data_IF_657067403394
#
_entry.id   IF_657067403394
#
_cell.length_a   1.000
_cell.length_b   1.000
_cell.length_c   1.000
_cell.angle_alpha   90.00
_cell.angle_beta   90.00
_cell.angle_gamma   90.00
#
_symmetry.space_group_name_H-M   'P 1'
#
loop_
_entity.id
_entity.type
_entity.pdbx_description
1 polymer ?
#
# COMPACT_ATOMS: atom_id res chain seq x y z
N UNK A 1 -13.24 -27.40 -45.03
CA UNK A 1 -13.78 -27.64 -43.82
C UNK A 1 -12.88 -28.13 -42.69
N UNK A 2 -11.36 -28.49 -43.03
CA UNK A 2 -10.71 -28.89 -41.99
C UNK A 2 -9.96 -27.85 -40.97
N UNK A 3 -9.73 -26.72 -42.03
CA UNK A 3 -8.89 -25.50 -41.45
C UNK A 3 -9.57 -24.80 -40.57
N UNK A 4 -10.91 -24.57 -40.63
CA UNK A 4 -11.71 -23.59 -39.72
C UNK A 4 -11.85 -24.44 -38.45
N UNK A 5 -11.97 -25.87 -38.14
CA UNK A 5 -11.66 -26.59 -36.75
C UNK A 5 -11.07 -26.51 -36.06
N UNK A 6 -9.65 -26.47 -36.63
CA UNK A 6 -8.17 -26.22 -35.86
C UNK A 6 -8.30 -24.67 -35.56
N UNK A 7 -8.43 -23.77 -36.34
CA UNK A 7 -8.80 -22.08 -35.83
C UNK A 7 -9.67 -22.11 -34.33
N UNK A 8 -10.63 -23.05 -34.89
CA UNK A 8 -11.77 -22.60 -33.67
C UNK A 8 -11.50 -23.61 -32.16
N UNK A 9 -10.23 -24.47 -32.25
CA UNK A 9 -9.74 -24.81 -31.18
C UNK A 9 -8.63 -24.23 -30.05
N UNK A 10 -7.51 -23.65 -31.21
CA UNK A 10 -6.93 -22.83 -30.61
C UNK A 10 -7.50 -21.30 -30.01
N UNK A 11 -8.24 -20.98 -30.80
CA UNK A 11 -8.68 -19.33 -30.08
C UNK A 11 -9.28 -20.06 -28.82
N UNK A 12 -10.24 -21.25 -28.50
CA UNK A 12 -10.94 -21.74 -27.09
C UNK A 12 -9.94 -21.54 -26.23
N UNK A 13 -8.61 -22.50 -26.49
CA UNK A 13 -7.57 -22.65 -25.70
C UNK A 13 -6.86 -21.26 -25.18
N UNK A 14 -6.96 -20.34 -25.95
CA UNK A 14 -6.37 -19.28 -25.74
C UNK A 14 -6.98 -17.95 -24.39
N UNK A 15 -8.48 -17.97 -25.28
CA UNK A 15 -9.43 -17.52 -24.33
C UNK A 15 -9.44 -18.32 -22.84
N UNK A 16 -8.95 -19.54 -22.75
CA UNK A 16 -9.20 -20.24 -21.45
C UNK A 16 -8.23 -19.68 -20.52
N UNK A 17 -6.77 -19.93 -21.27
CA UNK A 17 -5.94 -19.55 -20.82
C UNK A 17 -5.70 -17.99 -19.90
N UNK A 18 -6.68 -16.99 -21.25
CA UNK A 18 -6.53 -15.79 -20.37
C UNK A 18 -7.29 -15.37 -19.74
N UNK A 19 -8.08 -16.04 -19.48
CA UNK A 19 -9.61 -16.44 -18.34
C UNK A 19 -9.08 -16.74 -16.85
N UNK A 20 -7.67 -17.43 -16.93
CA UNK A 20 -6.93 -18.09 -15.57
C UNK A 20 -6.41 -16.81 -15.38
N UNK A 21 -5.44 -16.39 -16.59
CA UNK A 21 -4.63 -14.90 -15.67
C UNK A 21 -5.23 -13.60 -15.60
N UNK A 22 -6.25 -13.50 -15.84
CA UNK A 22 -7.58 -12.57 -15.38
C UNK A 22 -8.04 -12.56 -13.88
N UNK A 23 -8.30 -14.14 -14.00
CA UNK A 23 -8.85 -14.46 -12.42
C UNK A 23 -7.68 -14.25 -11.51
N UNK A 24 -6.79 -14.81 -11.74
CA UNK A 24 -5.18 -14.41 -10.47
C UNK A 24 -5.24 -12.75 -10.78
N UNK A 25 -5.31 -12.41 -11.03
CA UNK A 25 -4.76 -10.54 -11.96
C UNK A 25 -6.44 -10.46 -10.32
N UNK A 26 -7.32 -10.63 -10.84
CA UNK A 26 -8.44 -9.84 -9.47
C UNK A 26 -7.83 -10.81 -8.42
N UNK A 27 -7.74 -11.52 -8.13
CA UNK A 27 -6.99 -12.38 -6.82
C UNK A 27 -6.24 -11.33 -6.06
N UNK A 28 -5.07 -11.10 -6.92
CA UNK A 28 -3.94 -10.32 -6.41
C UNK A 28 -4.70 -8.84 -5.93
N UNK A 29 -5.56 -8.10 -6.99
CA UNK A 29 -5.88 -6.92 -6.67
C UNK A 29 -6.75 -6.97 -5.00
N UNK A 30 -7.45 -7.86 -4.89
CA UNK A 30 -8.27 -8.37 -3.91
C UNK A 30 -7.35 -8.39 -2.29
N UNK A 31 -6.16 -9.32 -2.64
CA UNK A 31 -5.12 -9.28 -1.56
C UNK A 31 -4.69 -7.67 -1.55
N UNK A 32 -4.44 -7.47 -2.44
CA UNK A 32 -3.49 -5.74 -2.15
C UNK A 32 -4.67 -4.73 -1.12
N UNK A 33 -5.84 -4.89 -1.75
CA UNK A 33 -6.61 -4.07 -1.13
C UNK A 33 -6.93 -4.59 0.24
N UNK A 34 -7.23 -5.67 0.32
CA UNK A 34 -7.24 -5.89 1.82
C UNK A 34 -6.34 -5.97 3.03
N UNK A 35 -4.66 -5.89 1.87
CA UNK A 35 -3.47 -6.12 3.25
C UNK A 35 -3.66 -4.53 3.42
N UNK A 36 -4.07 -3.31 2.22
CA UNK A 36 -4.26 -2.08 2.89
C UNK A 36 -4.87 -1.63 4.14
N UNK A 37 -6.03 -2.29 3.80
CA UNK A 37 -7.24 -1.83 4.87
C UNK A 37 -6.66 -2.37 6.29
N UNK A 38 -6.54 -3.70 5.95
CA UNK A 38 -5.65 -4.37 7.76
C UNK A 38 -4.44 -3.38 8.24
N UNK A 39 -3.57 -2.78 7.62
CA UNK A 39 -2.36 -2.21 7.72
C UNK A 39 -2.87 -0.61 7.99
N UNK A 40 -3.71 -0.13 7.28
CA UNK A 40 -3.67 1.54 7.53
C UNK A 40 -4.90 1.18 8.73
N UNK A 41 -5.75 0.83 8.73
CA UNK A 41 -6.68 0.56 10.79
C UNK A 41 -5.53 0.61 11.27
N UNK A 42 -4.79 -0.83 11.64
CA UNK A 42 -3.16 -0.87 12.66
C UNK A 42 -2.69 0.25 12.14
N UNK A 43 -2.20 1.14 11.61
CA UNK A 43 -1.57 2.50 11.77
C UNK A 43 -2.25 3.42 12.24
N UNK A 44 -3.33 3.43 11.84
CA UNK A 44 -4.05 4.61 12.64
C UNK A 44 -4.60 4.08 13.98
N UNK A 45 -4.39 3.12 14.86
CA UNK A 45 -4.37 2.48 15.91
C UNK A 45 -3.00 3.01 16.60
N UNK A 46 -1.89 3.71 15.71
CA UNK A 46 -1.11 3.31 16.32
C UNK A 46 0.32 2.12 16.69
N UNK A 47 -0.41 0.98 16.26
CA UNK A 47 0.39 -0.38 15.98
C UNK A 47 1.06 -0.60 14.53
N UNK A 48 1.89 -1.30 14.93
CA UNK A 48 2.93 -1.52 13.28
C UNK A 48 2.17 -2.20 12.28
N UNK A 49 1.58 -2.08 10.81
CA UNK A 49 1.66 -2.71 10.10
C UNK A 49 2.06 -4.05 9.76
N UNK A 50 1.29 -5.37 9.44
CA UNK A 50 1.59 -6.54 9.62
C UNK A 50 2.01 -7.06 8.30
N UNK A 51 1.23 -6.34 7.39
CA UNK A 51 1.45 -6.58 5.89
C UNK A 51 2.12 -6.13 4.69
N UNK A 52 2.57 -5.13 5.61
CA UNK A 52 3.77 -3.81 4.59
C UNK A 52 5.39 -4.06 5.65
N UNK A 53 6.19 -3.44 4.63
CA UNK A 53 7.50 -4.06 5.31
C UNK A 53 8.07 -2.54 5.78
N UNK A 54 8.89 -2.24 7.05
CA UNK A 54 9.34 -1.02 7.32
C UNK A 54 10.58 -0.84 6.68
N UNK A 55 10.81 0.29 5.51
CA UNK A 55 11.66 0.42 4.57
C UNK A 55 12.62 1.51 4.89
N UNK A 56 12.19 2.59 5.38
CA UNK A 56 12.90 3.56 6.10
C UNK A 56 12.52 4.75 7.07
N UNK A 57 13.33 4.93 8.15
CA UNK A 57 13.28 5.22 9.42
C UNK A 57 13.83 6.76 9.36
N UNK A 58 12.76 8.06 9.48
CA UNK A 58 13.36 9.33 9.78
C UNK A 58 14.08 9.93 10.72
N UNK A 59 14.72 10.40 11.11
CA UNK A 59 15.16 11.09 12.12
C UNK A 59 15.13 12.47 12.49
N UNK A 60 13.45 12.67 12.53
CA UNK A 60 12.57 13.72 12.87
C UNK A 60 11.81 13.49 14.18
N UNK A 61 12.09 12.44 14.70
CA UNK A 61 11.16 12.03 16.06
C UNK A 61 11.00 10.47 15.90
N UNK A 62 11.26 9.57 14.65
CA UNK A 62 10.85 8.65 14.82
C UNK A 62 9.75 8.60 13.92
N UNK A 63 9.75 8.81 12.57
CA UNK A 63 8.64 8.67 11.50
C UNK A 63 9.46 7.22 10.74
N UNK A 64 8.24 6.30 10.51
CA UNK A 64 8.59 5.54 9.94
C UNK A 64 7.73 5.38 8.38
N UNK A 65 8.35 4.68 7.64
CA UNK A 65 7.68 4.34 5.91
C UNK A 65 7.67 3.05 5.85
N UNK A 66 6.33 2.90 5.47
CA UNK A 66 5.92 1.20 5.34
C UNK A 66 5.70 0.83 3.84
N UNK A 67 6.54 -0.17 2.97
CA UNK A 67 5.69 -0.01 1.90
C UNK A 67 5.01 -1.29 1.75
N UNK A 68 3.85 -1.89 1.08
CA UNK A 68 2.99 -3.15 0.94
C UNK A 68 2.74 -3.04 -0.60
N UNK A 69 1.82 -4.23 -1.14
CA UNK A 69 1.68 -4.45 -2.00
C UNK A 69 0.54 -3.80 -2.91
N UNK A 70 1.74 -2.66 -3.36
CA UNK A 70 1.40 -1.32 -4.64
C UNK A 70 0.27 -0.12 -3.35
N UNK A 71 1.23 -0.58 -2.29
CA UNK A 71 0.84 0.92 -1.38
C UNK A 71 1.78 1.21 -0.15
N UNK A 72 1.33 2.20 0.00
CA UNK A 72 2.25 3.07 1.06
C UNK A 72 1.96 3.86 2.40
N UNK A 73 2.48 3.49 3.31
CA UNK A 73 1.37 4.22 4.67
C UNK A 73 3.14 4.76 5.15
N UNK A 74 2.99 5.93 5.61
CA UNK A 74 4.05 6.86 6.12
C UNK A 74 3.21 7.09 7.93
N UNK A 75 4.03 6.61 9.18
CA UNK A 75 3.38 7.17 9.71
C UNK A 75 4.71 8.58 10.58
N UNK A 76 3.89 9.09 10.41
CA UNK A 76 4.86 10.21 10.87
C UNK A 76 4.73 10.61 12.21
N UNK A 77 5.83 10.79 13.24
CA UNK A 77 5.89 11.50 14.71
C UNK A 77 7.34 11.96 14.25
N UNK A 78 7.21 13.65 14.83
CA UNK A 78 8.35 14.44 14.46
C UNK A 78 8.35 15.29 15.39
N UNK A 79 8.93 16.31 16.20
CA UNK A 79 8.75 16.92 17.37
C UNK A 79 8.34 18.24 16.90
N UNK A 80 7.24 18.67 18.18
CA UNK A 80 6.80 20.21 18.33
C UNK A 80 7.93 21.04 18.42
N UNK A 81 7.64 22.28 17.99
CA UNK A 81 8.96 23.27 18.06
C UNK A 81 8.86 23.22 19.90
N UNK A 82 7.91 23.43 20.25
CA UNK A 82 8.20 23.97 21.88
C UNK A 82 8.80 22.20 22.32
N UNK A 83 9.07 21.38 21.93
CA UNK A 83 9.78 20.17 22.22
C UNK A 83 8.88 19.64 23.50
N UNK A 84 7.63 20.17 23.94
CA UNK A 84 6.67 19.56 24.35
C UNK A 84 5.28 18.55 23.90
N UNK A 85 5.27 18.23 22.45
CA UNK A 85 4.79 17.73 22.04
C UNK A 85 4.96 16.83 20.68
N UNK A 86 4.69 15.78 20.52
CA UNK A 86 4.98 14.96 19.06
C UNK A 86 3.82 15.51 18.32
N UNK A 87 4.07 16.34 17.08
CA UNK A 87 2.80 15.75 15.56
C UNK A 87 2.79 14.56 15.34
N UNK A 88 2.54 13.93 15.28
CA UNK A 88 1.80 12.67 14.87
C UNK A 88 0.74 12.45 13.64
N UNK A 89 0.73 11.39 13.01
CA UNK A 89 0.04 11.55 11.73
C UNK A 89 0.04 10.00 11.12
N UNK A 90 -1.01 9.84 10.12
CA UNK A 90 -0.75 8.42 9.43
C UNK A 90 -1.19 8.95 7.95
N UNK A 91 -0.29 8.95 6.76
CA UNK A 91 -0.64 9.29 5.59
C UNK A 91 -0.62 8.07 4.84
N UNK A 92 -1.61 7.71 4.01
CA UNK A 92 -1.65 6.62 2.94
C UNK A 92 -1.78 6.90 1.77
N UNK A 93 -1.12 5.82 0.77
CA UNK A 93 -1.16 6.06 -0.59
C UNK A 93 -1.41 4.66 -1.71
N UNK A 94 -2.37 4.61 -1.81
CA UNK A 94 -2.67 3.23 -2.73
C UNK A 94 -2.57 3.60 -4.44
N UNK A 95 -1.68 2.94 -5.01
CA UNK A 95 -1.28 2.52 -6.49
C UNK A 95 -0.48 4.15 -6.88
N UNK A 96 -1.37 4.83 -6.49
CA UNK A 96 -0.46 6.92 -6.96
C UNK A 96 -0.16 7.01 -5.73
N UNK A 97 0.11 8.14 -5.90
CA UNK A 97 1.25 8.65 -4.79
C UNK A 97 2.03 8.44 -3.79
N UNK A 98 2.60 7.45 -3.96
CA UNK A 98 3.64 6.30 -3.60
C UNK A 98 5.08 7.64 -3.34
N UNK A 99 5.07 8.31 -2.64
CA UNK A 99 6.79 8.59 -2.32
C UNK A 99 7.56 8.10 -1.65
N UNK A 100 8.58 7.68 -2.61
CA UNK A 100 9.74 6.49 -1.18
C UNK A 100 10.71 7.18 -0.67
N UNK A 101 10.89 8.61 -0.78
CA UNK A 101 11.53 9.30 -0.51
C UNK A 101 10.96 10.83 0.35
N UNK A 102 9.44 10.61 1.30
CA UNK A 102 9.00 12.04 1.84
C UNK A 102 9.60 12.98 2.83
N UNK A 103 9.87 13.87 2.14
CA UNK A 103 10.36 14.75 2.75
C UNK A 103 9.46 15.39 3.83
N UNK A 104 7.88 15.71 3.52
CA UNK A 104 7.49 16.38 4.94
C UNK A 104 5.98 16.00 4.31
N UNK A 105 4.63 15.74 5.84
CA UNK A 105 3.69 15.55 5.82
C UNK A 105 3.13 16.38 4.85
N UNK A 106 1.88 15.27 3.63
CA UNK A 106 1.09 15.85 2.91
C UNK A 106 -0.39 16.43 3.82
N UNK A 107 -0.43 15.63 5.00
CA UNK A 107 -1.56 15.77 5.84
C UNK A 107 -1.15 16.71 6.87
N UNK A 108 -2.03 17.33 7.81
CA UNK A 108 -2.22 17.79 8.64
C UNK A 108 -1.89 16.85 9.93
N UNK A 109 -1.25 17.34 11.01
CA UNK A 109 -0.65 16.60 11.67
C UNK A 109 -1.27 16.60 13.15
N UNK A 110 -1.46 15.92 14.02
CA UNK A 110 -2.50 15.74 15.63
C UNK A 110 -1.27 16.13 16.51
N UNK A 111 -1.19 17.29 17.38
CA UNK A 111 -0.56 17.02 18.37
C UNK A 111 -0.91 15.39 20.06
N UNK A 112 0.18 15.23 19.94
CA UNK A 112 0.05 14.01 21.03
C UNK A 112 1.47 14.78 21.98
N UNK A 113 0.79 14.44 23.54
CA UNK A 113 1.79 14.73 24.39
C UNK A 113 3.28 14.07 24.61
N UNK A 114 4.40 14.44 24.87
CA UNK A 114 5.70 13.56 24.59
C UNK A 114 5.17 13.27 26.20
#
# INVERSE_FOLDING_TARGET
MFVEGWRRFDIIMIVKNIKKICAVIIILIFISVSTFLIDSCLAEDNKSPIFSFPYAHINDGGSVCYLGLGYQIIKWKTYSEDLKFYNVGVEKHYIFGINLYPENPNIPLLKEKI
#
